data_IF_975290853161
#
_entry.id   IF_975290853161
#
_cell.length_a   1.000
_cell.length_b   1.000
_cell.length_c   1.000
_cell.angle_alpha   90.00
_cell.angle_beta   90.00
_cell.angle_gamma   90.00
#
_symmetry.space_group_name_H-M   'P 1'
#
loop_
_entity.id
_entity.type
_entity.pdbx_description
1 polymer ?
#
# COMPACT_ATOMS: atom_id res chain seq x y z
N UNK A 1 -23.03 9.40 -23.91
CA UNK A 1 -21.86 10.08 -24.54
C UNK A 1 -20.00 10.71 -23.56
N UNK A 2 -20.51 11.60 -22.63
CA UNK A 2 -19.90 12.18 -21.66
C UNK A 2 -19.62 10.82 -20.78
N UNK A 3 -20.10 10.09 -19.83
CA UNK A 3 -19.91 8.85 -19.17
C UNK A 3 -19.42 7.82 -19.70
N UNK A 4 -19.80 7.66 -20.95
CA UNK A 4 -19.40 6.48 -21.74
C UNK A 4 -17.80 6.59 -22.41
N UNK A 5 -17.56 7.93 -22.31
CA UNK A 5 -16.67 8.53 -23.05
C UNK A 5 -15.15 8.67 -21.99
N UNK A 6 -15.65 8.60 -20.54
CA UNK A 6 -15.01 8.52 -19.25
C UNK A 6 -14.64 7.35 -19.13
N UNK A 7 -15.37 6.15 -19.18
CA UNK A 7 -15.27 4.81 -19.15
C UNK A 7 -14.25 4.70 -19.98
N UNK A 8 -14.34 4.41 -21.22
CA UNK A 8 -13.21 4.73 -22.01
C UNK A 8 -12.11 4.83 -21.71
N UNK A 9 -11.68 6.28 -21.66
CA UNK A 9 -10.48 6.86 -21.55
C UNK A 9 -10.04 6.23 -20.04
N UNK A 10 -10.61 5.49 -18.82
CA UNK A 10 -10.40 4.83 -18.22
C UNK A 10 -9.39 3.54 -18.21
N UNK A 11 -10.52 2.71 -19.02
CA UNK A 11 -10.09 1.42 -19.83
C UNK A 11 -8.42 1.80 -20.95
N UNK A 12 -8.41 2.62 -21.38
CA UNK A 12 -6.80 3.20 -21.44
C UNK A 12 -5.80 3.34 -20.86
N UNK A 13 -6.20 3.98 -19.31
CA UNK A 13 -5.29 3.99 -18.34
C UNK A 13 -4.02 2.87 -17.92
N UNK A 14 -2.67 3.56 -17.86
CA UNK A 14 -1.80 2.09 -17.66
C UNK A 14 -1.89 1.86 -15.81
N UNK A 15 -2.69 0.39 -15.63
CA UNK A 15 -2.61 -0.33 -14.49
C UNK A 15 -1.17 -0.50 -13.67
N UNK A 16 -1.74 0.46 -12.60
CA UNK A 16 -0.44 1.59 -11.50
C UNK A 16 -0.26 0.66 -10.34
N UNK A 17 0.40 -0.38 -9.92
CA UNK A 17 0.35 -1.09 -8.43
C UNK A 17 1.83 -0.39 -7.95
N UNK A 18 1.24 0.16 -6.05
CA UNK A 18 2.22 0.79 -5.92
C UNK A 18 2.56 0.16 -4.55
N UNK A 19 3.74 -0.04 -4.29
CA UNK A 19 4.41 -0.33 -3.32
C UNK A 19 4.58 0.62 -1.74
N UNK A 20 3.66 0.48 -1.14
CA UNK A 20 3.91 1.76 -0.04
C UNK A 20 4.71 0.74 1.40
N UNK A 21 3.86 1.21 2.67
CA UNK A 21 4.41 0.56 3.43
C UNK A 21 2.88 0.82 5.11
N UNK A 22 3.11 -0.65 5.43
CA UNK A 22 2.36 -0.55 6.67
C UNK A 22 2.56 0.33 7.71
N UNK A 23 1.28 1.29 8.45
CA UNK A 23 1.61 2.19 8.95
C UNK A 23 1.74 3.99 8.83
N UNK A 24 1.31 3.93 7.46
CA UNK A 24 2.07 4.91 7.30
C UNK A 24 0.94 6.25 7.34
N UNK A 25 -0.26 5.75 7.66
CA UNK A 25 -1.30 6.55 8.86
C UNK A 25 -0.94 6.85 10.08
N UNK A 26 -0.57 5.61 11.04
CA UNK A 26 -0.15 5.79 12.19
C UNK A 26 0.69 6.84 12.80
N UNK A 27 1.74 7.57 12.10
CA UNK A 27 2.30 8.97 13.03
C UNK A 27 1.85 9.98 13.23
N UNK A 28 0.51 10.23 12.50
CA UNK A 28 -0.15 11.20 13.23
C UNK A 28 -1.81 10.87 13.21
N UNK A 29 -2.16 10.07 13.86
CA UNK A 29 -3.45 9.03 13.70
C UNK A 29 -3.80 9.41 15.42
N UNK A 30 -4.56 10.42 15.77
CA UNK A 30 -5.04 10.81 17.13
C UNK A 30 -5.31 9.65 18.07
N UNK A 31 -4.63 9.38 19.11
CA UNK A 31 -4.61 8.09 20.12
C UNK A 31 -4.12 6.97 19.69
N UNK A 32 -2.67 7.27 18.74
CA UNK A 32 -1.92 5.79 18.75
C UNK A 32 -0.77 6.39 20.12
N UNK A 33 -0.28 5.74 20.67
CA UNK A 33 0.48 5.41 21.06
C UNK A 33 2.02 4.85 20.71
N UNK A 34 2.44 5.94 20.08
CA UNK A 34 3.56 5.52 19.40
C UNK A 34 4.84 5.16 19.72
N UNK A 35 4.85 4.90 21.01
CA UNK A 35 5.71 4.46 22.23
C UNK A 35 6.50 2.64 21.83
N UNK A 36 4.84 1.96 21.71
CA UNK A 36 4.65 0.65 21.48
C UNK A 36 4.45 0.34 19.67
N UNK A 37 4.63 1.48 18.78
CA UNK A 37 4.57 0.95 17.67
C UNK A 37 6.28 0.64 17.02
N UNK A 38 5.50 0.31 15.58
CA UNK A 38 6.97 -0.44 15.01
C UNK A 38 8.12 0.38 14.62
N UNK A 39 9.39 0.24 14.55
CA UNK A 39 10.40 1.55 14.46
C UNK A 39 10.23 2.54 13.61
N UNK A 40 9.53 1.95 12.58
CA UNK A 40 9.29 3.09 11.36
C UNK A 40 8.43 3.85 11.28
N UNK A 41 7.45 3.61 12.44
CA UNK A 41 6.56 4.44 12.94
C UNK A 41 7.05 5.55 13.82
N UNK A 42 7.66 5.08 15.06
CA UNK A 42 8.52 5.49 15.88
C UNK A 42 9.62 6.18 15.68
N UNK A 43 10.33 6.45 14.78
CA UNK A 43 11.63 6.90 14.37
C UNK A 43 11.09 7.40 13.29
N UNK A 44 9.67 7.69 12.64
CA UNK A 44 9.86 8.43 11.05
C UNK A 44 10.08 9.80 11.07
N UNK A 45 10.40 10.56 11.72
CA UNK A 45 10.67 11.90 11.86
C UNK A 45 12.43 12.15 11.83
N UNK A 46 12.78 10.97 13.21
CA UNK A 46 14.35 11.01 12.83
C UNK A 46 14.95 10.22 11.15
N UNK A 47 13.82 9.27 10.68
CA UNK A 47 13.66 8.87 9.09
C UNK A 47 13.77 9.94 8.13
N UNK A 48 13.64 10.76 8.49
CA UNK A 48 13.56 12.07 7.40
C UNK A 48 11.96 11.96 7.05
N UNK A 49 11.22 11.57 7.64
CA UNK A 49 9.30 11.81 7.31
C UNK A 49 9.05 10.51 6.27
N UNK A 50 9.58 9.38 6.53
CA UNK A 50 9.87 8.05 5.19
C UNK A 50 8.31 7.73 4.74
N UNK A 51 7.56 7.60 6.06
CA UNK A 51 6.20 7.40 6.21
C UNK A 51 5.53 8.25 5.57
N UNK A 52 5.43 9.68 6.19
CA UNK A 52 5.17 10.65 5.79
C UNK A 52 5.06 11.16 3.99
N UNK A 53 5.84 10.86 3.75
CA UNK A 53 6.41 10.97 2.30
C UNK A 53 5.58 9.75 1.47
N UNK A 54 5.74 8.60 2.22
CA UNK A 54 4.69 7.42 1.48
C UNK A 54 3.37 8.06 1.35
N UNK A 55 2.63 8.11 2.34
CA UNK A 55 1.25 8.69 2.68
C UNK A 55 1.20 9.54 1.53
N UNK A 56 1.96 10.66 1.05
CA UNK A 56 1.90 12.02 0.13
C UNK A 56 1.85 11.04 -1.43
N UNK A 57 2.28 10.22 -1.39
CA UNK A 57 3.08 9.28 -2.36
C UNK A 57 1.63 8.88 -3.02
N UNK A 58 0.96 8.13 -2.29
CA UNK A 58 -0.01 7.86 -1.94
C UNK A 58 -1.24 8.51 -2.62
N UNK A 59 -1.50 9.48 -1.48
CA UNK A 59 -2.27 10.51 -2.09
C UNK A 59 -1.99 11.07 -3.49
N UNK A 60 -1.26 11.25 -3.85
CA UNK A 60 -0.72 12.35 -5.38
C UNK A 60 -1.05 10.74 -6.24
N UNK A 61 -0.85 9.37 -5.98
CA UNK A 61 -1.75 8.30 -6.73
C UNK A 61 -3.19 8.31 -6.68
N UNK A 62 -3.80 8.43 -5.46
CA UNK A 62 -5.53 9.15 -5.41
C UNK A 62 -5.74 9.84 -6.58
N UNK A 63 -4.78 11.13 -6.20
CA UNK A 63 -5.64 12.23 -7.24
C UNK A 63 -4.83 12.34 -9.01
N UNK A 64 -4.30 11.46 -9.08
CA UNK A 64 -3.43 11.50 -10.69
C UNK A 64 -4.38 10.26 -11.68
N UNK A 65 -5.97 10.17 -11.32
CA UNK A 65 -6.57 9.65 -12.40
C UNK A 65 -6.49 8.35 -12.82
N UNK A 66 -5.19 7.72 -12.41
CA UNK A 66 -4.62 6.47 -12.76
C UNK A 66 -5.74 5.47 -12.15
N UNK A 67 -5.98 4.28 -13.36
CA UNK A 67 -6.41 3.02 -12.70
C UNK A 67 -5.08 2.58 -11.07
N UNK A 68 -5.24 2.60 -10.28
CA UNK A 68 -4.41 2.36 -9.23
C UNK A 68 -4.88 0.94 -8.06
N UNK A 69 -3.89 0.26 -7.24
CA UNK A 69 -4.04 -0.64 -5.87
C UNK A 69 -2.69 -0.07 -5.44
N UNK A 70 -3.05 0.43 -4.45
CA UNK A 70 -1.92 0.53 -3.23
C UNK A 70 -1.82 -0.93 -2.35
N UNK A 71 -0.74 -1.00 -1.98
CA UNK A 71 -0.23 -2.48 -1.19
C UNK A 71 0.80 -2.01 -0.27
N UNK A 72 0.57 -2.04 1.23
CA UNK A 72 1.20 -1.64 2.29
C UNK A 72 1.75 -2.43 2.94
N UNK A 73 3.36 -3.35 2.73
CA UNK A 73 3.52 -4.33 3.60
C UNK A 73 4.09 -3.46 5.06
N UNK A 74 3.71 -5.11 6.07
CA UNK A 74 4.66 -4.58 7.22
C UNK A 74 6.14 -5.11 6.78
N UNK A 75 6.84 -4.97 8.09
CA UNK A 75 7.99 -5.30 7.95
C UNK A 75 8.37 -6.26 7.22
N UNK A 76 9.80 -5.94 6.14
CA UNK A 76 10.14 -6.85 5.28
C UNK A 76 10.82 -7.84 5.69
N UNK A 77 11.12 -9.40 5.39
CA UNK A 77 12.20 -9.64 5.66
C UNK A 77 12.73 -10.83 4.86
N UNK A 78 14.01 -11.50 5.07
CA UNK A 78 14.71 -12.40 4.17
C UNK A 78 14.34 -13.87 4.65
N UNK A 79 13.29 -14.31 5.14
CA UNK A 79 13.25 -15.17 5.84
C UNK A 79 12.21 -16.17 4.73
N UNK A 80 12.28 -17.29 3.84
CA UNK A 80 11.28 -17.64 3.09
C UNK A 80 10.06 -17.29 2.24
N UNK A 81 9.20 -17.76 1.49
CA UNK A 81 8.48 -17.01 1.16
C UNK A 81 7.41 -18.85 1.91
N UNK A 82 6.11 -18.08 1.80
CA UNK A 82 4.90 -19.05 2.26
C UNK A 82 4.27 -19.03 3.82
N UNK A 83 4.59 -18.06 4.32
CA UNK A 83 3.85 -17.62 5.39
C UNK A 83 2.66 -16.97 5.26
N UNK A 84 1.42 -17.47 6.33
CA UNK A 84 -0.03 -16.82 5.73
C UNK A 84 0.14 -15.32 5.68
N UNK A 85 -0.39 -14.79 4.41
CA UNK A 85 -0.69 -13.44 4.34
C UNK A 85 -2.37 -12.93 5.10
N UNK A 86 -1.76 -11.82 6.07
CA UNK A 86 -3.40 -11.56 6.38
C UNK A 86 -3.51 -10.22 5.48
N UNK A 87 -4.19 -10.19 5.32
CA UNK A 87 -4.89 -8.37 4.41
C UNK A 87 -5.75 -8.15 5.31
N UNK A 88 -5.35 -6.72 5.31
CA UNK A 88 -6.46 -5.66 6.29
C UNK A 88 -6.55 -4.14 5.65
N UNK A 89 -7.31 -3.94 6.42
CA UNK A 89 -7.27 -2.23 5.79
C UNK A 89 -7.32 -1.35 6.71
N UNK A 90 -6.28 -0.42 6.95
CA UNK A 90 -6.40 0.94 7.61
C UNK A 90 -5.63 0.96 8.37
N UNK A 91 -4.12 0.72 8.13
CA UNK A 91 -3.10 0.14 9.30
C UNK A 91 -3.20 -0.55 10.30
N UNK A 92 -3.96 -1.45 10.60
CA UNK A 92 -4.32 -2.83 12.01
C UNK A 92 -3.25 -3.28 11.93
N UNK A 93 -2.73 -4.08 11.45
CA UNK A 93 -2.05 -5.23 11.29
C UNK A 93 -0.55 -4.93 11.55
N UNK A 94 -0.07 -5.76 12.56
CA UNK A 94 1.80 -5.65 12.47
C UNK A 94 2.01 -7.19 12.12
N UNK A 95 3.09 -7.26 11.25
CA UNK A 95 3.74 -8.59 11.53
C UNK A 95 4.88 -8.10 10.51
N UNK A 96 5.38 -9.71 9.55
CA UNK A 96 6.89 -9.77 8.57
C UNK A 96 6.01 -10.15 7.14
N UNK A 97 7.05 -9.92 6.13
CA UNK A 97 6.28 -10.59 5.00
C UNK A 97 7.41 -10.79 4.36
N UNK A 98 7.95 -11.77 3.75
CA UNK A 98 9.04 -11.93 2.75
C UNK A 98 8.90 -11.22 1.76
N UNK A 99 10.03 -10.52 0.81
CA UNK A 99 10.34 -10.04 0.02
C UNK A 99 9.80 -10.48 -1.28
N UNK A 100 9.95 -11.73 -1.35
CA UNK A 100 9.48 -12.98 -2.25
C UNK A 100 7.57 -12.73 -1.98
N UNK A 101 7.28 -13.28 -1.18
CA UNK A 101 5.53 -12.90 -0.92
C UNK A 101 5.25 -11.75 -1.34
N UNK A 102 5.81 -10.50 -1.00
CA UNK A 102 5.64 -9.32 -1.74
C UNK A 102 5.47 -8.96 -3.13
N UNK A 103 6.77 -9.71 -3.83
CA UNK A 103 7.04 -9.73 -5.31
C UNK A 103 6.12 -10.05 -5.98
N UNK A 104 5.72 -11.28 -5.58
CA UNK A 104 4.43 -12.25 -6.19
C UNK A 104 3.44 -11.68 -6.20
N UNK A 105 2.65 -10.90 -5.22
CA UNK A 105 1.47 -10.74 -4.86
C UNK A 105 1.77 -9.40 -5.90
N UNK A 106 2.47 -8.65 -5.70
CA UNK A 106 2.68 -7.38 -6.89
C UNK A 106 2.67 -7.98 -8.13
N UNK A 107 2.79 -8.93 -8.50
CA UNK A 107 2.75 -9.74 -9.59
C UNK A 107 1.16 -10.23 -9.79
N UNK A 108 0.92 -10.61 -9.27
CA UNK A 108 -0.86 -10.88 -9.17
C UNK A 108 -1.64 -9.88 -9.28
N UNK A 109 -1.26 -8.90 -8.22
CA UNK A 109 -2.20 -7.51 -8.71
C UNK A 109 -2.27 -6.92 -9.95
N UNK A 110 -1.24 -6.34 -10.44
CA UNK A 110 -1.29 -6.46 -12.18
C UNK A 110 -1.29 -6.90 -12.86
N UNK A 111 -0.88 -8.03 -13.00
CA UNK A 111 -1.36 -9.22 -14.07
C UNK A 111 -2.83 -9.80 -13.63
N UNK A 112 -3.39 -10.23 -12.88
CA UNK A 112 -4.22 -11.30 -12.59
C UNK A 112 -5.53 -10.32 -11.71
N UNK A 113 -5.02 -9.76 -10.81
CA UNK A 113 -5.92 -9.72 -10.08
C UNK A 113 -6.63 -7.96 -9.64
N UNK A 114 -6.30 -7.02 -11.11
CA UNK A 114 -6.08 -5.91 -10.56
C UNK A 114 -7.65 -5.53 -10.79
N UNK A 115 -8.86 -6.03 -11.57
CA UNK A 115 -9.98 -5.40 -11.51
C UNK A 115 -10.42 -5.54 -10.23
N UNK A 116 -10.19 -6.53 -9.57
CA UNK A 116 -10.86 -7.06 -8.61
C UNK A 116 -10.33 -5.79 -6.97
N UNK A 117 -8.99 -5.23 -7.22
CA UNK A 117 -8.25 -4.48 -6.48
C UNK A 117 -7.67 -3.03 -7.24
N UNK A 118 -9.17 -2.45 -8.17
CA UNK A 118 -8.67 -1.18 -8.59
C UNK A 118 -9.48 -0.27 -7.27
N UNK A 119 -8.70 0.65 -7.25
CA UNK A 119 -9.10 1.99 -6.09
C UNK A 119 -9.20 1.67 -4.88
N UNK A 120 -8.27 -0.01 -4.48
CA UNK A 120 -7.65 -0.46 -3.27
C UNK A 120 -6.76 -0.17 -2.86
N UNK A 121 -6.95 -0.14 -1.24
CA UNK A 121 -5.55 0.55 -0.71
C UNK A 121 -5.71 -0.64 0.42
N UNK A 122 -4.71 -1.57 0.33
CA UNK A 122 -4.76 -2.84 1.32
C UNK A 122 -3.20 -2.76 2.00
N UNK A 123 -3.40 -3.27 3.75
CA UNK A 123 -1.86 -3.80 3.99
C UNK A 123 -1.67 -5.64 4.40
N UNK A 124 -0.61 -5.81 4.38
CA UNK A 124 -0.12 -7.28 4.66
C UNK A 124 0.97 -7.14 4.90
#
# INVERSE_FOLDING_TARGET
>A
REREREEEEEEERPRFVYVSSAGVTRPNRPGIDVEVEPPAVKLNDALGGILTYKLKGEDYIRESGLSYCVVRPCALTEEPEGAEIVVEQGDTIRGKISREDVASLMCSMVLEKFDQVKDVTFEV
#
